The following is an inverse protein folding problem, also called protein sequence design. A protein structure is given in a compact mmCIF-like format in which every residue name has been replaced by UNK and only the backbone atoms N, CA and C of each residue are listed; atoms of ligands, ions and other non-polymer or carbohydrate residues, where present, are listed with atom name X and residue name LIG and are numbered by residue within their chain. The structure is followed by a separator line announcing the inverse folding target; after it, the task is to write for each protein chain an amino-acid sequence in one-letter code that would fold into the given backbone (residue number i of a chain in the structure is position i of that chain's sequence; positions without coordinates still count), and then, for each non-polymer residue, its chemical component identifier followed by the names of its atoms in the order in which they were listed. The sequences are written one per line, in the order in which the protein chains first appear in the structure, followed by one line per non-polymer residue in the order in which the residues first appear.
data_IF_755452740507
#
_entry.id   IF_755452740507
#
_cell.length_a   1.000
_cell.length_b   1.000
_cell.length_c   1.000
_cell.angle_alpha   90.00
_cell.angle_beta   90.00
_cell.angle_gamma   90.00
#
_symmetry.space_group_name_H-M   'P 1'
#
loop_
_entity.id
_entity.type
_entity.pdbx_description
1 polymer ?
#
# COMPACT_ATOMS: atom_id res chain seq x y z
N UNK A 1 -15.10 -7.71 1.47
CA UNK A 1 -14.18 -6.94 2.67
C UNK A 1 -13.10 -7.52 3.05
N UNK A 2 -11.82 -7.02 3.38
CA UNK A 2 -11.00 -7.64 3.84
C UNK A 2 -10.41 -6.54 5.06
N UNK A 3 -9.88 -7.12 6.13
CA UNK A 3 -9.19 -6.45 7.14
C UNK A 3 -7.61 -6.72 6.94
N UNK A 4 -6.50 -5.85 7.45
CA UNK A 4 -5.00 -6.71 7.51
C UNK A 4 -4.70 -5.57 8.37
N UNK A 5 -3.91 -5.88 9.60
CA UNK A 5 -2.87 -5.22 9.82
C UNK A 5 -1.43 -5.89 9.60
N UNK A 6 -0.71 -4.47 9.69
CA UNK A 6 0.84 -4.41 9.44
C UNK A 6 1.42 -4.09 11.05
N UNK A 7 2.75 -3.95 11.50
CA UNK A 7 3.21 -3.18 12.56
C UNK A 7 1.95 -2.46 13.26
N UNK A 8 2.39 -1.45 12.62
CA UNK A 8 1.43 -0.03 13.68
C UNK A 8 0.78 0.79 12.58
N UNK A 9 0.14 -0.08 11.29
CA UNK A 9 -1.01 0.48 10.76
C UNK A 9 -2.03 -0.64 10.24
N UNK A 10 -3.03 -0.25 10.05
CA UNK A 10 -4.46 -1.12 9.86
C UNK A 10 -4.65 -0.58 8.21
N UNK A 11 -5.54 -1.41 7.30
CA UNK A 11 -5.83 -1.35 5.71
C UNK A 11 -7.44 -1.96 5.98
N UNK A 12 -8.26 -1.62 5.60
CA UNK A 12 -9.46 -1.92 5.06
C UNK A 12 -9.75 -1.81 3.60
N UNK A 13 -10.16 -2.89 3.31
CA UNK A 13 -11.08 -2.87 1.64
C UNK A 13 -12.64 -3.36 1.64
N UNK A 14 -12.78 -2.27 0.85
CA UNK A 14 -14.33 -2.28 0.85
C UNK A 14 -14.67 -3.28 0.06
N UNK A 15 -16.35 -3.03 -0.69
CA UNK A 15 -16.97 -4.08 -1.32
C UNK A 15 -16.78 -3.73 -2.65
N UNK A 16 -16.47 -2.33 -2.98
CA UNK A 16 -16.16 -1.76 -4.26
C UNK A 16 -15.28 -1.45 -4.62
N UNK A 17 -14.43 -2.31 -3.58
CA UNK A 17 -12.65 -2.41 -4.17
C UNK A 17 -11.68 -1.19 -4.22
N UNK A 18 -12.37 -0.58 -2.60
CA UNK A 18 -11.52 0.72 -2.36
C UNK A 18 -10.63 0.46 -1.18
N UNK A 19 -9.44 0.61 -1.08
CA UNK A 19 -8.82 0.34 0.50
C UNK A 19 -8.22 1.71 0.92
N UNK A 20 -8.71 1.93 2.34
CA UNK A 20 -8.41 2.88 2.85
C UNK A 20 -7.47 2.27 3.94
N UNK A 21 -6.43 3.46 4.99
CA UNK A 21 -5.40 2.89 5.87
C UNK A 21 -5.19 3.73 6.52
N UNK A 22 -4.54 3.31 7.61
CA UNK A 22 -4.39 4.48 9.19
C UNK A 22 -3.61 4.01 9.98
N UNK A 23 -3.12 4.70 11.08
CA UNK A 23 -2.10 4.75 11.47
C UNK A 23 -0.69 5.03 11.52
N UNK A 24 0.48 4.28 11.98
CA UNK A 24 1.56 5.06 11.92
C UNK A 24 2.25 4.75 10.70
N UNK A 25 3.48 5.69 10.17
CA UNK A 25 3.20 6.33 8.81
C UNK A 25 4.73 6.80 8.64
N UNK A 26 5.84 6.44 9.31
CA UNK A 26 7.24 7.21 8.96
C UNK A 26 7.58 6.44 7.57
N UNK A 27 6.99 5.32 6.40
CA UNK A 27 7.99 5.50 5.73
C UNK A 27 7.17 5.39 4.43
N UNK A 28 6.16 6.11 4.73
CA UNK A 28 5.08 5.90 3.01
C UNK A 28 3.78 5.01 3.12
N UNK A 29 3.55 3.92 4.34
CA UNK A 29 2.96 3.05 3.98
C UNK A 29 1.40 2.84 4.22
N UNK A 30 0.68 4.18 4.35
CA UNK A 30 -0.29 4.39 4.29
C UNK A 30 -0.77 4.89 2.98
N UNK A 31 0.46 5.05 1.56
CA UNK A 31 0.52 5.81 0.15
C UNK A 31 -0.70 6.99 0.44
N UNK A 32 -0.60 8.03 0.77
CA UNK A 32 -0.87 9.40 0.56
C UNK A 32 -0.29 10.19 0.38
N UNK A 33 0.78 10.06 0.00
CA UNK A 33 1.86 11.32 -0.30
C UNK A 33 2.38 11.90 0.30
N UNK A 34 2.57 11.60 1.68
CA UNK A 34 3.34 12.86 2.91
C UNK A 34 4.43 11.33 3.10
N UNK A 35 5.21 11.67 3.87
CA UNK A 35 6.19 11.25 4.80
C UNK A 35 7.13 11.47 5.61
N UNK A 36 7.68 11.60 6.64
CA UNK A 36 8.95 11.64 7.31
C UNK A 36 8.18 13.12 8.29
N UNK A 37 8.89 13.92 8.48
CA UNK A 37 8.72 15.42 9.28
C UNK A 37 7.01 16.35 8.89
N UNK A 38 6.42 15.18 7.42
CA UNK A 38 5.54 15.77 7.24
C UNK A 38 3.85 15.02 7.46
N UNK A 39 4.36 14.52 8.82
CA UNK A 39 3.28 13.30 9.28
C UNK A 39 3.16 13.21 11.05
N UNK A 40 1.65 13.82 11.43
CA UNK A 40 1.14 13.21 12.28
C UNK A 40 0.62 12.03 11.98
N UNK A 41 0.69 11.08 12.67
CA UNK A 41 -0.20 9.48 12.55
C UNK A 41 -1.28 10.13 12.28
N UNK A 42 -2.02 8.85 11.83
CA UNK A 42 -3.63 9.45 10.49
C UNK A 42 -4.26 9.02 11.69
N UNK A 43 -5.08 9.06 12.65
CA UNK A 43 -6.00 8.16 13.65
C UNK A 43 -7.54 8.13 12.79
N UNK A 44 -7.37 8.49 11.72
CA UNK A 44 -8.67 7.68 11.02
C UNK A 44 -8.42 7.28 9.41
N UNK A 45 -9.28 6.34 9.13
CA UNK A 45 -8.65 5.97 8.03
C UNK A 45 -9.30 7.09 6.60
N UNK A 46 -8.37 7.45 5.78
CA UNK A 46 -8.40 7.70 4.25
C UNK A 46 -7.77 6.78 3.65
N UNK A 47 -8.81 7.44 1.98
CA UNK A 47 -8.30 6.17 0.97
C UNK A 47 -7.31 6.73 0.49
N UNK A 48 -6.25 5.28 0.02
CA UNK A 48 -4.87 5.17 -1.01
C UNK A 48 -5.70 6.34 -1.95
N UNK A 49 -4.38 6.84 -2.06
CA UNK A 49 -4.04 7.55 -3.38
C UNK A 49 -3.97 7.78 -4.76
N UNK A 50 -3.43 8.25 -5.51
CA UNK A 50 -2.48 8.45 -6.57
C UNK A 50 -3.04 6.56 -7.70
N UNK A 51 -2.11 6.19 -8.00
CA UNK A 51 -2.42 5.06 -9.00
C UNK A 51 -3.11 4.43 -8.85
N UNK A 52 -3.63 4.05 -7.90
CA UNK A 52 -5.09 2.78 -7.50
C UNK A 52 -6.07 3.72 -6.93
N UNK A 53 -6.28 5.14 -6.85
CA UNK A 53 -7.64 5.82 -6.71
C UNK A 53 -8.58 5.40 -7.75
N UNK A 54 -8.47 5.07 -8.83
CA UNK A 54 -9.41 4.43 -9.88
C UNK A 54 -9.04 3.16 -10.37
N UNK A 55 -8.64 2.17 -9.34
CA UNK A 55 -8.45 1.33 -9.44
C UNK A 55 -9.36 0.21 -8.76
N UNK A 56 -9.69 -1.02 -8.90
CA UNK A 56 -10.53 -1.65 -8.20
C UNK A 56 -9.59 -2.99 -7.60
N UNK A 57 -9.32 -2.61 -6.35
CA UNK A 57 -8.48 -3.62 -5.22
C UNK A 57 -9.03 -5.07 -5.01
N UNK A 58 -9.08 -6.06 -5.19
CA UNK A 58 -9.49 -7.30 -5.29
C UNK A 58 -8.20 -7.76 -3.93
N UNK A 59 -7.24 -7.83 -3.65
CA UNK A 59 -6.23 -7.97 -2.10
C UNK A 59 -5.48 -7.11 -1.78
N UNK A 60 -5.12 -7.66 -0.77
CA UNK A 60 -3.61 -6.21 -0.39
C UNK A 60 -2.77 -6.99 0.56
N UNK A 61 -2.04 -6.78 1.33
CA UNK A 61 -0.74 -7.31 2.49
C UNK A 61 -0.03 -5.94 2.98
N UNK A 62 0.00 -5.83 4.37
CA UNK A 62 0.77 -4.78 5.27
C UNK A 62 1.78 -6.06 6.03
N UNK A 63 2.95 -4.95 5.49
CA UNK A 63 3.92 -5.91 6.28
C UNK A 63 4.36 -4.81 7.16
N UNK A 64 5.79 -4.84 7.97
CA UNK A 64 6.14 -3.57 9.05
C UNK A 64 6.24 -2.00 9.31
N UNK A 65 6.60 -1.79 7.68
CA UNK A 65 6.98 -0.30 6.80
C UNK A 65 6.40 -0.19 5.55
N UNK A 66 5.60 -1.35 5.01
CA UNK A 66 4.89 -1.29 3.33
C UNK A 66 3.65 -2.37 3.46
N UNK A 67 3.30 -1.53 2.27
CA UNK A 67 1.89 -2.28 1.64
C UNK A 67 1.98 -2.78 0.31
N UNK A 68 1.15 -3.75 0.01
CA UNK A 68 0.81 -3.97 -1.19
C UNK A 68 -0.68 -4.17 -1.61
N UNK A 69 -0.57 -4.26 -3.19
CA UNK A 69 -2.55 -4.05 -3.44
C UNK A 69 -2.23 -4.75 -4.77
N UNK A 70 -3.20 -5.86 -5.42
CA UNK A 70 -3.52 -6.37 -6.40
C UNK A 70 -4.77 -5.38 -6.87
N UNK A 71 -4.78 -5.40 -8.48
CA UNK A 71 -6.02 -4.95 -9.26
C UNK A 71 -6.68 -5.87 -9.72
N UNK A 72 -7.80 -5.54 -9.78
CA UNK A 72 -8.79 -6.35 -11.03
C UNK A 72 -8.52 -6.87 -11.88
N UNK A 73 -7.59 -5.76 -12.73
CA UNK A 73 -6.74 -5.74 -13.91
C UNK A 73 -5.73 -6.68 -13.72
N UNK A 74 -4.86 -7.21 -12.75
CA UNK A 74 -3.86 -8.06 -12.54
C UNK A 74 -2.72 -7.18 -12.16
N UNK A 75 -2.99 -5.70 -11.98
CA UNK A 75 -1.25 -5.29 -11.89
C UNK A 75 -1.66 -5.54 -10.18
N UNK A 76 -0.06 -4.79 -9.94
CA UNK A 76 0.51 -4.99 -8.91
C UNK A 76 0.91 -3.61 -8.23
N UNK A 77 0.72 -3.46 -6.95
CA UNK A 77 1.17 -2.08 -6.65
C UNK A 77 1.92 -2.28 -5.05
N UNK A 78 2.72 -1.08 -4.79
CA UNK A 78 3.69 -1.35 -3.28
C UNK A 78 3.95 0.03 -3.14
N UNK A 79 3.85 0.40 -1.62
CA UNK A 79 4.21 1.58 -1.27
C UNK A 79 4.77 0.99 0.08
N UNK A 80 5.36 2.27 0.75
CA UNK A 80 6.23 2.63 1.98
C UNK A 80 7.63 2.28 1.88
N UNK A 81 8.07 1.60 3.05
CA UNK A 81 9.71 1.02 2.86
C UNK A 81 9.98 0.20 1.95
N UNK A 82 11.02 0.93 1.08
CA UNK A 82 11.66 -0.20 -0.31
C UNK A 82 13.10 0.04 0.42
N UNK A 83 14.19 0.31 1.42
CA UNK A 83 15.27 0.54 1.94
C UNK A 83 15.66 -0.67 2.18
N UNK A 84 15.46 -2.12 2.24
CA UNK A 84 15.53 -3.32 1.83
C UNK A 84 15.30 -4.24 0.46
N UNK A 85 14.59 -3.49 -0.15
CA UNK A 85 14.03 -4.05 -1.41
C UNK A 85 12.86 -4.66 -1.69
N UNK A 86 12.18 -4.52 -0.28
CA UNK A 86 10.68 -5.07 -0.05
C UNK A 86 9.94 -4.95 -1.03
N UNK A 87 9.94 -3.79 -1.61
CA UNK A 87 8.55 -3.85 -2.94
C UNK A 87 9.20 -4.18 -4.06
N UNK A 88 10.33 -4.94 -4.16
CA UNK A 88 11.28 -5.49 -5.30
C UNK A 88 11.39 -3.85 -6.78
N UNK A 89 11.29 -2.65 -5.93
CA UNK A 89 11.45 -1.88 -6.88
C UNK A 89 13.05 -1.33 -6.87
N UNK A 90 13.05 -1.15 -8.39
CA UNK A 90 14.75 -1.14 -8.54
C UNK A 90 15.49 0.23 -7.61
N UNK A 91 14.81 1.14 -6.94
CA UNK A 91 15.32 2.17 -6.05
C UNK A 91 15.28 2.05 -4.76
N UNK A 92 16.28 1.81 -4.35
CA UNK A 92 16.19 1.66 -2.00
C UNK A 92 15.55 2.94 -1.54
N UNK A 93 14.12 3.31 -1.68
CA UNK A 93 13.58 4.31 -0.98
C UNK A 93 12.79 4.15 -0.16
N UNK A 94 11.85 4.98 0.39
CA UNK A 94 10.45 5.34 1.15
C UNK A 94 9.29 5.53 -0.82
N UNK A 95 8.55 4.38 -0.60
CA UNK A 95 7.53 5.67 -1.78
C UNK A 95 6.09 5.73 -0.93
N UNK A 96 5.86 7.13 -0.72
CA UNK A 96 4.96 7.63 -0.26
C UNK A 96 3.52 7.35 -0.60
N UNK A 97 3.29 6.90 -2.14
CA UNK A 97 2.17 6.74 -3.07
C UNK A 97 2.53 5.31 -3.54
N UNK A 98 1.37 4.52 -4.16
CA UNK A 98 1.53 2.99 -4.70
C UNK A 98 2.56 3.44 -5.90
N UNK A 99 3.15 2.33 -5.89
CA UNK A 99 3.94 2.50 -7.31
C UNK A 99 3.72 1.03 -8.12
N UNK A 100 3.78 1.28 -9.30
CA UNK A 100 3.11 -0.18 -9.95
C UNK A 100 4.90 -1.03 -9.62
N UNK A 101 4.77 -2.40 -10.04
CA UNK A 101 5.38 -3.74 -9.40
C UNK A 101 5.54 -4.45 -10.20
N UNK A 102 6.21 -4.38 -12.03
CA UNK A 102 6.22 -4.80 -13.08
C UNK A 102 6.52 -6.49 -12.77
N UNK A 103 5.24 -7.12 -12.27
CA UNK A 103 5.55 -8.81 -12.60
C UNK A 103 5.74 -9.66 -13.29
N UNK A 104 5.32 -9.53 -15.06
CA UNK A 104 5.61 -9.92 -15.62
C UNK A 104 3.98 -11.24 -15.90
N UNK A 105 4.00 -11.69 -15.06
CA UNK A 105 2.73 -12.62 -15.10
C UNK A 105 1.58 -11.68 -14.36
N UNK A 106 0.45 -12.58 -14.61
CA UNK A 106 -0.77 -12.61 -13.96
C UNK A 106 -0.87 -12.79 -12.34
N UNK A 107 -1.19 -12.39 -11.27
CA UNK A 107 -1.11 -12.26 -10.06
C UNK A 107 -2.59 -12.43 -9.24
N UNK A 108 -2.50 -13.39 -8.55
CA UNK A 108 -3.94 -13.61 -7.97
C UNK A 108 -3.95 -13.28 -6.27
N UNK A 109 -2.91 -13.34 -5.81
CA UNK A 109 -2.67 -13.26 -4.24
C UNK A 109 -1.82 -12.48 -3.65
N UNK A 110 -1.70 -11.48 -2.76
CA UNK A 110 -0.43 -11.07 -2.53
C UNK A 110 -0.72 -11.69 -0.98
N UNK A 111 1.02 -11.48 -0.05
CA UNK A 111 1.02 -11.94 1.20
C UNK A 111 2.55 -10.73 1.66
N UNK A 112 2.53 -10.40 3.02
CA UNK A 112 3.85 -9.78 3.21
C UNK A 112 4.53 -10.36 4.35
#
# INVERSE_FOLDING_TARGET
TQVRAGDQHMGVLTKEGKLYTWGYNDFGQLGWGLHGTDRVGQQKPNQVKGMIENEEIIDFAMGGGHTCAITKSCRVFGWGSNTNGQLGHAMKQCFPEPVEIPLGDPIAKVRA
#
